data_IF_679863031885
#
_entry.id   IF_679863031885
#
_cell.length_a   1.000
_cell.length_b   1.000
_cell.length_c   1.000
_cell.angle_alpha   90.00
_cell.angle_beta   90.00
_cell.angle_gamma   90.00
#
_symmetry.space_group_name_H-M   'P 1'
#
loop_
_entity.id
_entity.type
_entity.pdbx_description
1 polymer ?
#
# COMPACT_ATOMS: atom_id res chain seq x y z
N UNK A 1 -29.60 20.51 -28.32
CA UNK A 1 -29.55 19.27 -27.24
C UNK A 1 -29.09 19.22 -26.24
N UNK A 2 -29.45 19.31 -25.00
CA UNK A 2 -29.11 20.08 -23.46
C UNK A 2 -28.84 18.39 -22.97
N UNK A 3 -27.67 17.52 -22.23
CA UNK A 3 -27.23 16.83 -21.29
C UNK A 3 -28.20 16.16 -20.57
N UNK A 4 -29.13 17.42 -20.15
CA UNK A 4 -29.98 16.72 -18.83
C UNK A 4 -31.66 16.01 -19.60
N UNK A 5 -31.93 16.38 -20.55
CA UNK A 5 -33.02 16.20 -21.32
C UNK A 5 -33.47 14.78 -20.79
N UNK A 6 -32.59 13.81 -21.97
CA UNK A 6 -32.70 12.23 -21.42
C UNK A 6 -33.01 12.02 -19.39
N UNK A 7 -32.56 12.17 -18.81
CA UNK A 7 -32.04 11.86 -17.25
C UNK A 7 -33.92 12.21 -16.89
N UNK A 8 -33.96 13.79 -16.98
CA UNK A 8 -35.42 14.42 -16.99
C UNK A 8 -36.85 13.42 -17.28
N UNK A 9 -36.51 13.15 -18.69
CA UNK A 9 -37.71 11.95 -18.80
C UNK A 9 -37.73 10.99 -18.78
N UNK A 10 -36.63 10.80 -18.06
CA UNK A 10 -36.82 9.34 -17.23
C UNK A 10 -36.02 9.61 -15.96
N UNK A 11 -37.23 9.43 -15.46
CA UNK A 11 -36.71 9.90 -13.82
C UNK A 11 -36.83 8.53 -12.83
N UNK A 12 -37.63 7.33 -13.72
CA UNK A 12 -37.39 5.81 -12.89
C UNK A 12 -36.09 5.65 -13.56
N UNK A 13 -35.37 5.61 -14.52
CA UNK A 13 -34.11 5.26 -14.89
C UNK A 13 -32.97 6.24 -14.32
N UNK A 14 -33.00 6.95 -13.56
CA UNK A 14 -31.96 8.46 -13.51
C UNK A 14 -32.48 7.88 -11.37
N UNK A 15 -33.47 7.51 -10.84
CA UNK A 15 -33.29 7.34 -9.84
C UNK A 15 -32.45 5.63 -9.40
N UNK A 16 -33.01 4.83 -10.33
CA UNK A 16 -32.06 3.34 -10.52
C UNK A 16 -30.61 3.23 -10.24
N UNK A 17 -30.26 4.23 -11.33
CA UNK A 17 -28.89 4.29 -11.96
C UNK A 17 -27.71 5.35 -10.52
N UNK A 18 -28.97 6.67 -9.78
CA UNK A 18 -28.48 6.69 -8.52
C UNK A 18 -28.19 6.11 -7.06
N UNK A 19 -29.29 4.82 -7.25
CA UNK A 19 -29.70 3.97 -6.19
C UNK A 19 -28.67 3.32 -6.11
N UNK A 20 -28.06 2.77 -7.47
CA UNK A 20 -27.11 1.71 -7.82
C UNK A 20 -25.48 2.15 -7.41
N UNK A 21 -25.02 3.80 -7.96
CA UNK A 21 -24.12 4.03 -7.41
C UNK A 21 -23.69 4.74 -5.88
N UNK A 22 -25.36 4.97 -5.18
CA UNK A 22 -25.48 4.98 -3.61
C UNK A 22 -24.92 3.48 -3.08
N UNK A 23 -25.46 2.38 -3.33
CA UNK A 23 -25.03 1.21 -2.82
C UNK A 23 -23.50 0.57 -3.12
N UNK A 24 -23.29 0.79 -4.65
CA UNK A 24 -21.64 0.50 -5.04
C UNK A 24 -20.68 0.92 -3.99
N UNK A 25 -21.27 2.68 -3.77
CA UNK A 25 -20.36 3.19 -2.99
C UNK A 25 -20.27 2.83 -1.35
N UNK A 26 -21.15 2.31 -1.33
CA UNK A 26 -21.77 1.99 0.74
C UNK A 26 -20.74 0.99 0.73
N UNK A 27 -21.51 -0.43 -0.17
CA UNK A 27 -20.31 -1.54 -0.38
C UNK A 27 -18.84 -1.25 -0.49
N UNK A 28 -18.64 0.40 -0.88
CA UNK A 28 -16.73 0.24 -1.02
C UNK A 28 -16.42 1.11 0.10
N UNK A 29 -17.15 1.55 0.68
CA UNK A 29 -16.98 2.05 2.40
C UNK A 29 -16.75 1.20 3.04
N UNK A 30 -17.24 0.06 3.27
CA UNK A 30 -16.92 -0.85 4.33
C UNK A 30 -16.17 -2.33 3.78
N UNK A 31 -15.79 -1.95 2.42
CA UNK A 31 -14.48 -3.01 2.16
C UNK A 31 -12.94 -2.14 1.69
N UNK A 32 -12.95 -0.96 2.23
CA UNK A 32 -11.94 0.10 2.35
C UNK A 32 -11.13 -0.18 3.53
N UNK A 33 -9.79 -1.13 2.97
CA UNK A 33 -8.99 -1.41 4.27
C UNK A 33 -8.33 -0.29 5.31
N UNK A 34 -8.59 -0.06 6.56
CA UNK A 34 -8.40 1.27 7.62
C UNK A 34 -7.10 0.73 7.80
N UNK A 35 -6.02 0.97 7.62
CA UNK A 35 -4.29 0.97 8.15
C UNK A 35 -4.28 1.73 9.23
N UNK A 36 -4.40 1.10 10.41
CA UNK A 36 -3.70 2.03 11.58
C UNK A 36 -2.18 3.22 11.74
N UNK A 37 -1.48 2.33 10.79
CA UNK A 37 0.15 3.05 10.12
C UNK A 37 0.30 2.83 9.13
N UNK A 38 0.65 3.54 8.05
CA UNK A 38 1.43 3.58 6.79
C UNK A 38 2.51 2.54 7.13
N UNK A 39 1.91 1.14 6.01
CA UNK A 39 4.08 0.39 5.84
C UNK A 39 4.74 0.95 5.36
N UNK A 40 5.54 1.66 6.52
CA UNK A 40 6.52 2.49 6.39
C UNK A 40 7.56 1.06 5.77
N UNK A 41 7.67 0.56 5.01
CA UNK A 41 8.86 -0.37 4.49
C UNK A 41 10.36 0.20 4.87
N UNK A 42 11.03 -0.02 6.19
CA UNK A 42 12.35 0.87 5.94
C UNK A 42 13.13 -0.92 5.45
N UNK A 43 13.46 -0.46 4.34
CA UNK A 43 14.23 -1.68 3.99
C UNK A 43 15.60 -1.72 4.53
N UNK A 44 15.85 -2.94 5.61
CA UNK A 44 16.93 -3.01 6.25
C UNK A 44 17.69 -4.07 5.49
N UNK A 45 18.60 -3.49 4.75
CA UNK A 45 19.75 -4.57 4.09
C UNK A 45 20.66 -5.34 5.46
N UNK A 46 19.84 -6.74 5.77
CA UNK A 46 20.73 -7.49 6.51
C UNK A 46 21.91 -8.54 5.81
N UNK A 47 22.95 -8.04 6.01
CA UNK A 47 24.12 -8.29 5.66
C UNK A 47 25.07 -9.73 6.89
N UNK A 48 25.14 -10.82 6.28
CA UNK A 48 25.73 -11.55 7.65
C UNK A 48 26.88 -11.91 7.06
N UNK A 49 27.95 -12.08 7.47
CA UNK A 49 29.54 -12.59 7.40
C UNK A 49 30.46 -13.43 8.58
N UNK A 50 30.56 -14.39 8.21
CA UNK A 50 31.27 -15.54 9.57
C UNK A 50 32.96 -15.83 9.17
N UNK A 51 33.41 -15.66 9.79
CA UNK A 51 35.09 -15.93 9.72
C UNK A 51 34.76 -17.29 10.59
N UNK A 52 35.41 -18.32 10.78
CA UNK A 52 35.87 -19.34 11.84
C UNK A 52 37.13 -18.91 12.24
N UNK A 53 37.31 -18.91 13.63
CA UNK A 53 38.63 -18.85 14.34
C UNK A 53 39.09 -17.56 14.23
N UNK A 54 38.62 -16.87 14.14
CA UNK A 54 38.57 -15.29 13.98
C UNK A 54 39.01 -14.90 15.35
N UNK A 55 39.74 -14.11 16.06
CA UNK A 55 39.52 -13.29 17.20
C UNK A 55 38.84 -12.43 17.06
N UNK A 56 38.24 -11.67 18.07
CA UNK A 56 37.09 -10.56 18.07
C UNK A 56 37.70 -9.26 17.05
N UNK A 57 39.18 -8.89 17.19
CA UNK A 57 39.23 -7.77 16.69
C UNK A 57 39.98 -8.04 15.08
N UNK A 58 40.23 -9.52 14.80
CA UNK A 58 40.26 -9.61 13.50
C UNK A 58 38.75 -9.77 12.53
N UNK A 59 38.01 -9.91 13.51
CA UNK A 59 36.50 -9.87 12.44
C UNK A 59 35.95 -8.38 12.17
N UNK A 60 36.99 -7.44 13.45
CA UNK A 60 36.72 -6.40 13.14
C UNK A 60 37.33 -5.75 11.58
N UNK A 61 38.55 -6.02 12.13
CA UNK A 61 39.15 -5.51 11.01
C UNK A 61 38.87 -6.04 9.73
N UNK A 62 38.62 -7.37 9.71
CA UNK A 62 38.55 -7.88 7.90
C UNK A 62 37.09 -8.27 7.84
N UNK A 63 36.21 -8.37 8.25
CA UNK A 63 35.08 -8.39 8.03
C UNK A 63 33.92 -7.35 8.52
N UNK A 64 33.91 -6.26 9.11
CA UNK A 64 32.96 -5.37 9.23
C UNK A 64 33.77 -3.98 8.76
N UNK A 65 35.29 -3.57 8.79
CA UNK A 65 35.84 -2.93 7.81
C UNK A 65 35.59 -2.80 6.43
N UNK A 66 35.28 -3.62 6.19
CA UNK A 66 35.32 -3.94 4.59
C UNK A 66 33.58 -4.05 4.14
N UNK A 67 32.92 -4.75 4.69
CA UNK A 67 30.93 -4.54 4.97
C UNK A 67 30.56 -3.18 5.14
N UNK A 68 31.56 -2.49 5.85
CA UNK A 68 31.12 -0.78 6.39
C UNK A 68 31.27 0.48 5.03
N UNK A 69 32.48 -0.08 4.38
CA UNK A 69 32.05 0.72 2.79
C UNK A 69 31.66 0.24 1.31
#
# INVERSE_FOLDING_TARGET
MSLSTPFIHRPVATLLLTLALVLSGAVAYFLLPVAPLPQVDYPTISVSASLPGASPDTMAATVATPLER
#
